data_IF_124498301976
#
_entry.id   IF_124498301976
#
_cell.length_a   1.000
_cell.length_b   1.000
_cell.length_c   1.000
_cell.angle_alpha   90.00
_cell.angle_beta   90.00
_cell.angle_gamma   90.00
#
_symmetry.space_group_name_H-M   'P 1'
#
loop_
_entity.id
_entity.type
_entity.pdbx_description
1 polymer ?
#
# COMPACT_ATOMS: atom_id res chain seq x y z
N UNK A 1 -2.62 -18.00 7.23
CA UNK A 1 -3.54 -16.92 7.25
C UNK A 1 -4.77 -16.67 8.25
N UNK A 2 -4.89 -14.77 7.98
CA UNK A 2 -5.90 -14.89 9.31
C UNK A 2 -5.63 -14.68 10.00
N UNK A 3 -4.39 -15.43 11.01
CA UNK A 3 -3.97 -15.05 12.25
C UNK A 3 -4.14 -13.05 12.47
N UNK A 4 -4.19 -12.49 13.10
CA UNK A 4 -3.86 -11.19 13.61
C UNK A 4 -2.58 -10.56 13.47
N UNK A 5 -2.35 -9.12 13.33
CA UNK A 5 -0.86 -8.71 13.00
C UNK A 5 -0.09 -8.89 14.02
N UNK A 6 -1.01 -8.28 15.78
CA UNK A 6 -0.55 -8.81 17.03
C UNK A 6 0.05 -10.35 17.06
N UNK A 7 -1.14 -11.30 16.51
CA UNK A 7 -0.05 -12.46 17.04
C UNK A 7 1.74 -12.86 15.97
N UNK A 8 1.33 -12.14 15.11
CA UNK A 8 2.26 -12.12 14.25
C UNK A 8 3.38 -11.60 14.98
N UNK A 9 3.45 -10.22 15.86
CA UNK A 9 4.28 -9.25 16.25
C UNK A 9 4.62 -9.64 17.55
N UNK A 10 4.18 -10.35 18.48
CA UNK A 10 4.12 -11.03 19.43
C UNK A 10 5.11 -12.30 19.10
N UNK A 11 4.95 -13.14 18.38
CA UNK A 11 5.42 -14.66 17.75
C UNK A 11 7.19 -14.25 17.20
N UNK A 12 7.29 -12.93 17.11
CA UNK A 12 8.58 -12.22 16.78
C UNK A 12 9.37 -11.90 17.83
N UNK A 13 8.74 -11.97 19.16
CA UNK A 13 9.62 -11.32 20.34
C UNK A 13 8.46 -10.16 21.17
N UNK A 14 7.32 -9.92 19.81
CA UNK A 14 6.43 -8.20 20.75
C UNK A 14 7.25 -7.24 20.45
N UNK A 15 7.26 -6.00 20.67
CA UNK A 15 7.52 -4.65 20.36
C UNK A 15 8.29 -4.22 21.47
N UNK A 16 9.60 -3.82 21.05
CA UNK A 16 10.74 -2.84 22.46
C UNK A 16 10.39 -1.85 22.78
N UNK A 17 9.53 -1.02 22.10
CA UNK A 17 8.78 -0.13 23.01
C UNK A 17 7.12 -0.02 22.98
N UNK A 18 6.96 0.74 23.81
CA UNK A 18 5.02 1.05 24.04
C UNK A 18 4.39 1.55 23.36
N UNK A 19 4.62 2.42 22.99
CA UNK A 19 3.65 3.69 21.55
C UNK A 19 4.66 3.27 19.93
N UNK A 20 3.59 2.07 19.44
CA UNK A 20 4.12 1.82 18.38
C UNK A 20 3.56 2.21 16.95
N UNK A 21 4.01 2.21 15.96
CA UNK A 21 3.24 2.19 14.49
C UNK A 21 3.54 1.25 14.06
N UNK A 22 2.43 0.63 13.02
CA UNK A 22 2.83 -0.15 12.55
C UNK A 22 2.07 0.02 10.50
N UNK A 23 3.31 -0.99 9.92
CA UNK A 23 3.16 -0.57 8.92
C UNK A 23 3.12 -1.78 7.80
N UNK A 24 2.21 -1.80 7.17
CA UNK A 24 1.81 -3.48 6.26
C UNK A 24 2.10 -3.38 4.38
N UNK A 25 3.40 -4.03 4.74
CA UNK A 25 3.95 -3.97 3.28
C UNK A 25 5.47 -3.29 3.25
N UNK A 26 5.79 -3.11 2.33
CA UNK A 26 7.42 -2.24 1.85
C UNK A 26 7.59 -0.93 2.72
N UNK A 27 8.36 -0.04 3.69
CA UNK A 27 8.52 1.18 4.12
C UNK A 27 8.14 2.32 3.25
N UNK A 28 8.30 2.31 1.95
CA UNK A 28 7.80 3.42 0.66
C UNK A 28 6.14 3.06 0.44
N UNK A 29 5.59 1.91 0.18
CA UNK A 29 4.20 2.20 -0.31
C UNK A 29 3.38 0.92 0.59
N UNK A 30 3.91 1.28 2.15
CA UNK A 30 2.85 0.57 2.66
C UNK A 30 1.60 1.35 3.13
N UNK A 31 0.65 0.52 3.78
CA UNK A 31 -0.14 1.26 4.46
C UNK A 31 0.00 1.39 6.74
N UNK A 32 -0.86 1.93 6.43
CA UNK A 32 -0.64 2.20 8.66
C UNK A 32 -1.70 0.80 8.60
N UNK A 33 -1.45 0.35 9.58
CA UNK A 33 -2.70 -0.81 10.43
C UNK A 33 -3.45 0.30 11.17
N UNK A 34 -4.92 -0.29 11.02
CA UNK A 34 -5.82 0.64 11.89
C UNK A 34 -5.50 0.10 13.12
N UNK A 35 -5.52 -1.22 13.24
CA UNK A 35 -4.86 -1.23 14.57
C UNK A 35 -4.35 -3.04 14.68
N UNK A 36 -4.29 -3.66 15.46
CA UNK A 36 -3.33 -5.05 15.41
C UNK A 36 -4.50 -6.12 15.35
N UNK A 37 -5.63 -6.33 15.67
CA UNK A 37 -6.38 -7.11 14.99
C UNK A 37 -6.55 -7.44 13.78
N UNK A 38 -6.19 -6.31 12.87
CA UNK A 38 -5.79 -6.94 11.21
C UNK A 38 -5.50 -8.14 10.84
N UNK A 39 -6.15 -8.90 10.03
CA UNK A 39 -5.69 -10.37 10.20
C UNK A 39 -4.40 -10.10 8.93
N UNK A 40 -3.78 -11.07 8.80
CA UNK A 40 -2.36 -11.21 7.82
C UNK A 40 -3.29 -11.71 6.56
N UNK A 41 -3.43 -11.49 5.20
CA UNK A 41 -3.55 -11.61 4.44
C UNK A 41 -2.72 -12.42 3.07
N UNK A 42 -3.11 -12.99 1.94
CA UNK A 42 -2.38 -13.34 0.83
C UNK A 42 -1.40 -12.00 0.06
N UNK A 43 -1.99 -10.85 0.14
CA UNK A 43 -1.45 -9.76 0.16
C UNK A 43 -0.56 -8.80 1.41
N UNK A 44 -0.38 -9.70 2.19
CA UNK A 44 -0.12 -8.89 3.60
C UNK A 44 1.84 -9.06 3.12
N UNK A 45 2.49 -8.58 2.33
CA UNK A 45 4.07 -8.63 1.95
C UNK A 45 4.93 -8.63 3.22
N UNK A 46 4.76 -7.81 4.34
CA UNK A 46 5.63 -7.90 5.48
C UNK A 46 4.56 -6.92 6.75
N UNK A 47 5.31 -7.10 7.54
CA UNK A 47 4.59 -6.19 8.91
C UNK A 47 5.85 -5.46 9.70
N UNK A 48 5.86 -3.59 9.33
CA UNK A 48 7.13 -2.92 9.65
C UNK A 48 6.68 -2.13 11.35
N UNK A 49 7.54 -2.38 12.63
CA UNK A 49 6.93 -1.67 13.40
C UNK A 49 7.64 -1.09 13.92
N UNK A 50 7.32 0.43 13.92
CA UNK A 50 8.40 1.46 14.00
C UNK A 50 7.79 2.22 15.82
N UNK A 51 8.49 3.11 16.51
CA UNK A 51 8.03 4.26 17.30
C UNK A 51 7.08 4.69 16.31
N UNK A 52 5.52 5.13 17.32
CA UNK A 52 4.72 5.72 16.61
C UNK A 52 4.99 7.06 16.66
N UNK A 53 6.17 7.76 17.38
CA UNK A 53 7.08 9.08 16.93
C UNK A 53 7.56 8.75 15.79
N UNK A 54 7.74 8.02 14.69
CA UNK A 54 8.62 7.94 13.54
C UNK A 54 8.18 8.48 12.78
N UNK A 55 8.86 9.59 11.94
CA UNK A 55 8.42 10.41 10.48
C UNK A 55 8.10 9.41 9.70
N UNK A 56 8.13 7.96 9.35
CA UNK A 56 7.49 7.72 8.27
C UNK A 56 6.24 7.01 9.15
N UNK A 57 5.92 7.00 10.06
CA UNK A 57 4.59 6.39 10.66
C UNK A 57 3.83 7.77 10.78
N UNK A 58 4.53 8.83 11.33
CA UNK A 58 3.77 10.60 11.17
C UNK A 58 2.98 10.34 9.37
N UNK A 59 4.04 10.58 8.92
CA UNK A 59 3.73 10.55 6.92
C UNK A 59 2.99 9.92 6.61
N UNK A 60 2.54 8.47 6.85
CA UNK A 60 1.87 8.13 6.49
C UNK A 60 0.24 8.08 6.85
N UNK A 61 0.40 8.55 8.28
CA UNK A 61 -0.67 8.58 9.09
C UNK A 61 -1.44 10.00 8.94
N UNK A 62 -0.88 11.32 8.08
CA UNK A 62 -1.01 12.78 7.96
C UNK A 62 -2.49 12.63 7.27
N UNK A 63 -3.27 13.48 7.62
CA UNK A 63 -4.67 13.14 7.57
C UNK A 63 -4.36 14.22 5.76
N UNK A 64 -5.48 13.94 4.49
CA UNK A 64 -5.47 14.49 3.70
C UNK A 64 -5.63 15.81 2.80
N UNK A 65 -6.45 16.39 4.51
CA UNK A 65 -6.97 17.71 4.34
C UNK A 65 -5.43 18.33 4.80
N UNK A 66 -4.89 17.85 5.50
CA UNK A 66 -3.31 18.46 5.98
C UNK A 66 -2.53 18.71 5.02
N UNK A 67 -2.09 17.49 4.25
CA UNK A 67 -1.71 17.18 2.98
C UNK A 67 -1.85 18.33 2.15
N UNK A 68 -2.49 18.49 1.34
CA UNK A 68 -3.34 19.74 1.01
C UNK A 68 -2.90 21.05 1.11
N UNK A 69 -3.36 21.38 2.22
CA UNK A 69 -3.09 22.20 3.02
C UNK A 69 -1.95 23.02 2.87
N UNK A 70 -0.60 22.10 3.53
CA UNK A 70 0.72 22.44 3.96
C UNK A 70 1.43 22.40 2.09
N UNK A 71 0.47 21.28 1.14
CA UNK A 71 1.17 20.94 -0.13
C UNK A 71 0.64 22.45 -0.71
N UNK A 72 -0.57 22.97 -0.61
CA UNK A 72 -0.68 24.20 -1.27
C UNK A 72 0.55 25.05 -1.16
N UNK A 73 0.61 25.58 0.37
CA UNK A 73 1.19 27.23 0.81
C UNK A 73 2.76 26.63 0.88
N UNK A 74 3.30 25.31 0.73
CA UNK A 74 4.68 24.82 1.05
C UNK A 74 5.39 24.68 -0.29
N UNK A 75 4.87 24.41 -1.41
CA UNK A 75 5.55 24.16 -2.92
C UNK A 75 5.83 24.62 -3.43
N UNK A 76 7.38 24.95 -3.76
CA UNK A 76 8.24 26.11 -4.56
C UNK A 76 8.31 25.41 -5.75
N UNK A 77 7.90 24.55 -6.64
CA UNK A 77 7.57 23.88 -7.71
C UNK A 77 9.06 23.57 -8.16
N UNK A 78 9.79 23.22 -7.62
CA UNK A 78 11.39 22.83 -7.87
C UNK A 78 11.41 21.24 -8.85
N UNK A 79 10.03 21.04 -8.80
CA UNK A 79 10.03 19.54 -10.16
C UNK A 79 10.41 18.07 -9.43
N UNK A 80 11.70 18.15 -8.31
CA UNK A 80 12.36 16.82 -8.39
C UNK A 80 11.25 15.43 -7.82
N UNK A 81 10.25 15.82 -7.41
CA UNK A 81 8.79 14.68 -7.24
C UNK A 81 8.75 14.57 -8.99
N UNK A 82 8.90 14.92 -10.00
CA UNK A 82 8.64 14.84 -11.29
C UNK A 82 10.47 13.98 -11.85
N UNK A 83 11.23 15.00 -11.51
CA UNK A 83 12.32 14.05 -12.13
C UNK A 83 13.08 12.85 -11.13
N UNK A 84 12.93 12.37 -10.42
CA UNK A 84 12.79 11.28 -9.52
C UNK A 84 11.80 10.40 -9.79
N UNK A 85 10.37 10.49 -10.55
CA UNK A 85 9.57 9.76 -10.85
C UNK A 85 9.82 8.93 -11.93
N UNK A 86 9.75 7.16 -11.29
CA UNK A 86 10.13 6.13 -11.99
C UNK A 86 9.51 6.03 -13.22
N UNK A 87 7.87 6.58 -13.27
CA UNK A 87 7.16 6.15 -14.16
C UNK A 87 7.60 7.55 -15.59
N UNK A 88 7.79 9.06 -14.86
CA UNK A 88 8.55 9.87 -15.86
C UNK A 88 9.55 9.56 -16.72
N UNK A 89 10.52 9.06 -15.92
CA UNK A 89 11.78 8.73 -16.70
C UNK A 89 11.92 7.38 -17.36
N UNK A 90 10.20 6.31 -17.66
CA UNK A 90 10.34 5.52 -17.95
C UNK A 90 10.02 6.18 -19.31
N UNK A 91 9.06 7.38 -19.72
CA UNK A 91 8.57 7.86 -20.64
C UNK A 91 7.26 8.09 -20.76
N UNK A 92 6.84 7.46 -19.28
CA UNK A 92 5.13 7.86 -19.31
C UNK A 92 5.12 9.20 -19.70
N UNK A 93 4.00 10.05 -19.60
CA UNK A 93 3.15 11.74 -19.08
C UNK A 93 3.10 11.59 -18.00
N UNK A 94 3.63 11.11 -17.08
CA UNK A 94 3.17 11.40 -15.21
C UNK A 94 4.29 12.63 -15.00
N UNK A 95 3.82 13.75 -14.67
CA UNK A 95 4.54 15.14 -13.96
C UNK A 95 3.79 14.99 -12.44
N UNK A 96 4.34 14.64 -11.27
CA UNK A 96 4.15 14.66 -9.94
C UNK A 96 3.71 15.97 -9.50
N UNK A 97 4.61 17.10 -10.08
CA UNK A 97 4.60 18.50 -9.89
C UNK A 97 3.24 19.35 -9.76
N UNK A 98 2.70 18.99 -11.32
CA UNK A 98 1.49 19.37 -11.46
C UNK A 98 0.43 18.77 -10.79
N UNK A 99 0.09 17.81 -10.42
CA UNK A 99 -0.53 17.62 -9.55
C UNK A 99 -0.27 18.11 -8.26
N UNK A 100 0.58 18.61 -7.67
CA UNK A 100 0.76 19.76 -6.85
C UNK A 100 0.84 20.80 -7.38
N UNK A 101 0.66 21.52 -8.13
CA UNK A 101 0.01 22.73 -8.80
C UNK A 101 -1.17 22.65 -8.44
N UNK A 102 -2.08 21.48 -8.79
CA UNK A 102 -3.60 21.96 -8.90
C UNK A 102 -3.58 21.88 -7.85
N UNK A 103 -3.14 21.91 -6.53
CA UNK A 103 -3.90 22.44 -5.31
C UNK A 103 -4.16 24.16 -4.69
N UNK A 104 -3.18 24.63 -5.47
CA UNK A 104 -3.34 26.16 -5.59
C UNK A 104 -3.86 26.97 -7.09
N UNK A 105 -3.91 25.87 -8.19
CA UNK A 105 -4.54 26.66 -9.22
C UNK A 105 -5.12 25.40 -10.05
N UNK A 106 -6.01 26.32 -11.19
CA UNK A 106 -6.49 25.31 -12.00
C UNK A 106 -5.55 24.70 -13.23
N UNK A 107 -6.01 23.19 -12.80
CA UNK A 107 -4.89 22.17 -14.20
C UNK A 107 -5.98 22.06 -15.00
N UNK A 108 -5.07 21.89 -16.24
CA UNK A 108 -6.51 21.10 -17.28
C UNK A 108 -6.35 19.41 -16.70
N UNK A 109 -7.25 18.76 -17.96
CA UNK A 109 -7.24 17.62 -17.80
C UNK A 109 -6.23 16.53 -18.20
N UNK A 110 -5.37 17.18 -18.94
CA UNK A 110 -4.34 16.07 -19.11
C UNK A 110 -3.37 16.19 -17.83
N UNK A 111 -3.24 16.56 -16.84
CA UNK A 111 -2.64 16.82 -15.42
C UNK A 111 -3.33 15.61 -14.43
N UNK A 112 -4.52 15.56 -14.88
CA UNK A 112 -5.21 14.56 -14.01
C UNK A 112 -5.01 12.99 -14.54
N UNK A 113 -5.33 13.73 -16.16
CA UNK A 113 -4.82 11.80 -16.59
C UNK A 113 -3.49 11.21 -16.57
N UNK A 114 -2.63 12.28 -16.16
CA UNK A 114 -1.47 12.02 -16.16
C UNK A 114 -1.20 11.40 -14.69
N UNK A 115 -2.00 11.62 -13.70
CA UNK A 115 -1.74 10.83 -12.85
C UNK A 115 -2.24 9.23 -12.76
N UNK A 116 -2.80 8.75 -13.71
CA UNK A 116 -3.37 7.34 -13.67
C UNK A 116 -2.61 6.43 -13.84
N UNK A 117 -1.08 6.85 -14.32
CA UNK A 117 0.54 6.83 -14.58
C UNK A 117 1.41 6.14 -13.14
N UNK A 118 0.66 6.78 -12.29
CA UNK A 118 1.39 6.79 -10.81
C UNK A 118 1.44 5.36 -10.16
N UNK A 119 2.54 4.66 -10.08
CA UNK A 119 2.23 3.45 -9.46
C UNK A 119 2.54 3.54 -8.13
N UNK A 120 2.13 4.40 -7.37
CA UNK A 120 2.36 4.61 -5.95
C UNK A 120 3.64 4.11 -4.97
N UNK A 121 4.51 4.42 -6.14
CA UNK A 121 6.08 4.31 -5.25
C UNK A 121 6.51 4.97 -4.22
N UNK A 122 6.14 5.53 -3.83
CA UNK A 122 6.06 7.18 -3.07
C UNK A 122 7.31 7.92 -3.12
N UNK A 123 8.50 7.65 -4.27
CA UNK A 123 9.67 8.19 -4.28
C UNK A 123 9.82 9.62 -4.06
N UNK A 124 8.62 10.12 -5.19
CA UNK A 124 8.19 11.42 -5.47
C UNK A 124 7.91 12.36 -3.56
N UNK A 125 7.55 11.51 -2.82
CA UNK A 125 7.30 12.19 -1.15
C UNK A 125 8.46 11.92 -0.10
N UNK A 126 8.33 10.60 -0.15
CA UNK A 126 9.73 10.18 1.07
C UNK A 126 11.04 10.74 0.69
N UNK A 127 11.41 10.74 -0.42
CA UNK A 127 13.18 10.77 -0.70
C UNK A 127 13.22 12.01 -1.84
N UNK A 128 12.43 12.44 -2.65
CA UNK A 128 12.31 13.48 -3.94
C UNK A 128 12.30 14.78 -3.33
N UNK A 129 10.94 15.13 -2.26
CA UNK A 129 10.82 16.53 -2.00
C UNK A 129 11.71 16.71 -0.91
N UNK A 130 12.25 18.31 -1.46
CA UNK A 130 13.11 18.95 0.11
C UNK A 130 12.24 19.39 1.18
N UNK A 131 11.09 19.56 0.54
CA UNK A 131 9.86 20.07 1.82
C UNK A 131 9.38 19.10 2.78
N UNK A 132 9.54 17.87 2.37
CA UNK A 132 8.78 16.86 2.92
C UNK A 132 7.35 16.69 2.47
N UNK A 133 6.90 17.11 1.19
CA UNK A 133 5.56 17.46 0.89
C UNK A 133 5.06 15.86 0.51
N UNK A 134 3.68 15.61 0.09
CA UNK A 134 3.21 14.33 -0.58
C UNK A 134 2.83 14.55 -1.46
N UNK A 135 3.47 14.64 -2.90
CA UNK A 135 3.15 14.76 -4.17
C UNK A 135 2.01 13.25 -4.82
N UNK A 136 2.75 11.94 -3.72
CA UNK A 136 2.38 10.86 -4.13
C UNK A 136 0.66 10.65 -4.27
N UNK A 137 0.34 11.17 -2.55
CA UNK A 137 -0.83 11.58 -1.93
C UNK A 137 -1.71 12.24 -3.26
N UNK A 138 -1.47 13.21 -3.13
CA UNK A 138 -1.97 13.96 -4.20
C UNK A 138 -2.55 13.30 -5.73
N UNK A 139 -1.32 12.83 -6.21
CA UNK A 139 -1.66 12.03 -7.33
C UNK A 139 -3.14 11.00 -7.03
N UNK A 140 -2.41 10.32 -5.90
CA UNK A 140 -3.66 8.94 -5.82
C UNK A 140 -5.20 9.49 -5.49
N UNK A 141 -4.93 10.82 -4.82
CA UNK A 141 -6.44 11.63 -4.75
C UNK A 141 -7.20 11.92 -5.86
N UNK A 142 -6.70 11.86 -6.87
CA UNK A 142 -6.87 12.84 -8.46
C UNK A 142 -7.23 11.53 -9.25
N UNK A 143 -7.10 10.21 -8.70
CA UNK A 143 -7.00 9.07 -9.64
C UNK A 143 -8.64 8.74 -9.78
N UNK A 144 -9.46 8.57 -8.51
CA UNK A 144 -10.96 8.30 -8.94
C UNK A 144 -11.81 9.84 -9.17
N UNK A 145 -11.02 10.79 -9.24
CA UNK A 145 -11.75 11.80 -9.98
C UNK A 145 -11.75 12.00 -11.64
N UNK A 146 -10.26 11.22 -11.95
CA UNK A 146 -10.54 11.26 -13.58
C UNK A 146 -10.77 10.26 -14.21
N UNK A 147 -11.37 9.12 -13.04
CA UNK A 147 -11.81 7.82 -13.63
C UNK A 147 -13.83 8.42 -13.61
N UNK A 148 -14.05 9.05 -12.62
CA UNK A 148 -15.30 9.39 -13.03
C UNK A 148 -15.80 10.65 -13.80
N UNK A 149 -14.53 10.93 -14.00
CA UNK A 149 -15.02 12.01 -15.96
C UNK A 149 -14.26 11.38 -16.89
N UNK A 150 -14.43 9.69 -17.25
CA UNK A 150 -13.99 9.27 -17.84
C UNK A 150 -12.56 9.57 -18.99
N UNK A 151 -11.76 10.08 -17.95
CA UNK A 151 -10.36 10.83 -18.05
C UNK A 151 -9.26 9.33 -18.26
N UNK A 152 -9.58 8.96 -19.80
CA UNK A 152 -8.37 8.07 -20.39
C UNK A 152 -7.07 8.74 -21.12
N UNK A 153 -5.97 7.84 -21.01
CA UNK A 153 -4.76 8.50 -22.14
C UNK A 153 -5.06 7.64 -23.30
N UNK A 154 -4.75 8.86 -24.64
CA UNK A 154 -5.19 8.33 -25.86
C UNK A 154 -4.30 8.73 -26.26
N UNK A 155 -2.74 8.37 -25.77
CA UNK A 155 -1.59 7.79 -26.28
C UNK A 155 -1.48 6.48 -26.89
N UNK A 156 -0.29 6.26 -27.76
CA UNK A 156 0.11 5.27 -28.32
C UNK A 156 0.76 4.56 -27.42
N UNK A 157 1.14 3.49 -26.46
CA UNK A 157 2.13 2.80 -25.89
C UNK A 157 3.70 2.62 -26.02
N UNK A 158 3.46 2.40 -27.83
CA UNK A 158 4.28 2.03 -28.50
C UNK A 158 5.41 3.19 -28.74
N UNK A 159 5.25 4.39 -28.33
CA UNK A 159 5.61 5.29 -28.73
C UNK A 159 6.48 6.05 -27.66
N UNK A 160 6.11 5.21 -26.50
CA UNK A 160 6.84 5.54 -24.83
C UNK A 160 8.41 5.09 -25.13
N UNK A 161 9.24 6.50 -25.10
CA UNK A 161 10.48 6.45 -25.41
C UNK A 161 11.51 6.87 -23.51
N UNK A 162 11.96 6.14 -22.97
CA UNK A 162 12.62 6.60 -21.63
C UNK A 162 13.46 7.19 -21.76
N UNK A 163 13.72 8.81 -21.00
CA UNK A 163 13.88 9.93 -20.32
C UNK A 163 15.42 9.97 -20.31
N UNK A 164 16.17 10.63 -21.43
CA UNK A 164 17.53 10.64 -21.17
C UNK A 164 17.96 10.71 -19.98
N UNK A 165 17.63 10.90 -18.84
CA UNK A 165 18.42 11.13 -17.58
C UNK A 165 18.11 9.93 -16.89
N UNK A 166 17.23 8.93 -16.96
CA UNK A 166 16.68 7.77 -16.51
C UNK A 166 18.00 7.04 -15.93
N UNK A 167 19.06 7.07 -16.01
CA UNK A 167 20.13 6.03 -16.10
C UNK A 167 20.87 6.89 -14.27
N UNK A 168 20.73 8.30 -15.16
CA UNK A 168 21.22 8.91 -14.15
C UNK A 168 20.51 9.74 -12.81
N UNK A 169 19.32 9.56 -12.74
CA UNK A 169 18.17 9.90 -11.38
C UNK A 169 17.89 8.55 -11.05
N UNK A 170 18.86 7.18 -10.77
CA UNK A 170 18.80 6.09 -10.15
C UNK A 170 19.17 6.57 -8.58
N UNK A 171 18.16 6.13 -7.49
CA UNK A 171 18.32 6.06 -6.30
C UNK A 171 19.28 5.11 -5.22
N UNK A 172 20.21 5.69 -4.86
CA UNK A 172 21.14 4.70 -4.23
C UNK A 172 20.45 3.90 -2.91
N UNK A 173 20.55 3.16 -2.87
CA UNK A 173 19.38 2.62 -1.46
C UNK A 173 19.89 3.05 -0.20
N UNK A 174 21.70 3.23 -0.11
CA UNK A 174 22.10 3.32 1.65
C UNK A 174 21.26 4.81 1.73
N UNK A 175 21.37 5.67 0.41
CA UNK A 175 20.57 7.22 0.49
C UNK A 175 19.46 6.93 1.07
N UNK A 176 18.73 6.26 0.28
CA UNK A 176 17.13 6.81 1.00
C UNK A 176 16.74 5.91 2.44
N UNK A 177 17.59 4.80 2.32
CA UNK A 177 17.69 4.24 3.71
C UNK A 177 17.89 5.72 4.74
N UNK A 178 18.93 5.93 4.36
CA UNK A 178 18.88 7.29 5.44
C UNK A 178 18.42 8.17 5.51
N UNK A 179 17.51 8.74 4.54
CA UNK A 179 16.59 9.85 3.98
C UNK A 179 14.95 9.45 4.90
N UNK A 180 15.33 7.92 5.02
CA UNK A 180 14.26 7.94 5.75
C UNK A 180 13.98 7.50 7.16
N UNK A 181 15.32 8.07 7.66
CA UNK A 181 15.85 7.64 9.07
C UNK A 181 15.66 5.90 9.66
N UNK A 182 15.73 4.87 8.49
CA UNK A 182 15.90 3.80 9.04
C UNK A 182 17.49 3.24 9.35
N UNK A 183 18.43 4.05 9.10
CA UNK A 183 20.07 3.78 9.85
C UNK A 183 20.32 2.85 10.85
N UNK A 184 19.31 3.25 11.71
CA UNK A 184 19.23 2.67 13.19
C UNK A 184 19.03 0.64 13.48
N UNK A 185 18.10 0.87 12.22
CA UNK A 185 16.90 -0.79 12.62
C UNK A 185 17.60 -1.41 11.77
N UNK A 186 17.95 -2.40 12.61
CA UNK A 186 18.51 -3.89 11.74
C UNK A 186 17.73 -4.69 10.85
N UNK A 187 17.55 -5.04 9.84
CA UNK A 187 16.49 -6.00 9.30
C UNK A 187 16.94 -7.37 8.96
N UNK A 188 17.77 -7.45 9.19
CA UNK A 188 18.53 -9.09 9.41
C UNK A 188 16.90 -9.72 9.46
N UNK A 189 16.66 -10.40 8.48
CA UNK A 189 15.24 -10.97 8.75
C UNK A 189 15.52 -12.86 8.22
N UNK A 190 15.63 -13.41 9.09
CA UNK A 190 16.35 -14.90 8.87
C UNK A 190 15.12 -15.52 8.25
N UNK A 191 15.26 -16.60 8.19
CA UNK A 191 13.53 -17.51 7.96
C UNK A 191 13.95 -18.31 9.17
N UNK A 192 12.58 -18.21 9.33
CA UNK A 192 12.26 -18.80 10.69
C UNK A 192 11.43 -19.79 10.18
N UNK A 193 11.34 -21.09 10.50
CA UNK A 193 10.39 -22.03 10.60
C UNK A 193 9.33 -22.24 11.55
N UNK A 194 9.62 -21.17 12.07
CA UNK A 194 7.93 -21.56 13.44
C UNK A 194 6.81 -21.97 12.81
N UNK A 195 5.90 -22.67 12.94
CA UNK A 195 4.67 -23.20 12.39
C UNK A 195 3.67 -22.70 13.43
N UNK A 196 2.72 -21.40 12.83
CA UNK A 196 1.51 -21.00 13.41
C UNK A 196 0.56 -22.06 14.10
N UNK A 197 -0.26 -22.40 15.20
CA UNK A 197 -1.18 -23.04 15.58
C UNK A 197 -2.09 -21.92 16.36
N UNK A 198 -2.54 -21.29 15.72
CA UNK A 198 -3.80 -20.36 16.21
C UNK A 198 -5.01 -21.24 16.24
N UNK A 199 -6.19 -20.83 17.23
CA UNK A 199 -7.20 -21.30 17.45
C UNK A 199 -8.13 -20.72 17.10
N UNK A 200 -7.93 -19.38 16.25
CA UNK A 200 -9.47 -19.03 15.52
C UNK A 200 -8.28 -17.82 14.52
N UNK A 201 -9.15 -18.07 13.35
CA UNK A 201 -8.59 -16.97 12.28
C UNK A 201 -9.83 -16.72 11.55
N UNK A 202 -9.27 -15.17 11.26
CA UNK A 202 -10.40 -13.81 10.47
C UNK A 202 -9.94 -13.96 8.93
N UNK A 203 -10.39 -14.88 7.59
CA UNK A 203 -10.14 -15.26 6.61
C UNK A 203 -11.35 -13.77 5.70
N UNK A 204 -10.80 -13.03 5.59
CA UNK A 204 -11.19 -12.25 4.47
C UNK A 204 -11.91 -12.45 2.80
N UNK A 205 -12.64 -12.42 2.84
CA UNK A 205 -13.43 -12.75 1.51
C UNK A 205 -12.88 -11.84 0.22
N UNK A 206 -11.92 -10.90 0.79
CA UNK A 206 -11.49 -9.45 -0.09
C UNK A 206 -10.05 -9.18 0.26
N UNK A 207 -8.96 -10.18 -0.04
CA UNK A 207 -7.95 -10.24 0.01
C UNK A 207 -7.19 -9.78 -1.29
N UNK A 208 -7.16 -9.44 -2.26
CA UNK A 208 -6.89 -8.78 -3.72
C UNK A 208 -7.49 -8.02 -4.58
N UNK A 209 -6.70 -7.57 -5.57
CA UNK A 209 -7.62 -7.31 -6.68
C UNK A 209 -8.52 -7.66 -7.18
N UNK A 210 -9.75 -7.13 -7.79
CA UNK A 210 -11.20 -7.56 -8.25
C UNK A 210 -12.38 -7.87 -7.22
N UNK A 211 -12.80 -8.62 -7.30
CA UNK A 211 -14.27 -8.46 -6.51
C UNK A 211 -14.22 -9.35 -5.39
N UNK A 212 -14.99 -9.14 -4.19
CA UNK A 212 -15.08 -10.22 -3.41
C UNK A 212 -15.57 -11.41 -3.46
N UNK A 213 -14.86 -12.40 -2.88
CA UNK A 213 -15.40 -13.57 -3.20
C UNK A 213 -16.61 -14.14 -2.34
N UNK A 214 -17.67 -15.14 -2.51
CA UNK A 214 -19.22 -15.32 -1.95
C UNK A 214 -18.21 -16.39 -1.75
N UNK A 215 -18.96 -16.58 -0.21
CA UNK A 215 -18.97 -17.62 0.75
C UNK A 215 -19.65 -19.07 -0.02
N UNK A 216 -19.38 -20.16 0.10
CA UNK A 216 -19.61 -21.44 -0.54
C UNK A 216 -19.64 -22.57 0.65
N UNK A 217 -19.79 -21.79 2.07
CA UNK A 217 -19.70 -22.87 3.26
C UNK A 217 -20.44 -21.81 3.79
N UNK A 218 -20.86 -22.38 4.72
CA UNK A 218 -22.29 -22.03 5.85
C UNK A 218 -21.87 -22.06 7.42
N UNK A 219 -22.19 -20.99 8.07
CA UNK A 219 -21.74 -20.69 9.46
C UNK A 219 -21.94 -22.18 10.11
N UNK A 220 -21.45 -22.89 11.37
CA UNK A 220 -21.90 -24.34 11.72
C UNK A 220 -20.65 -25.59 10.70
N UNK A 221 -20.27 -24.85 9.49
CA UNK A 221 -20.20 -26.36 9.05
C UNK A 221 -18.48 -26.49 9.39
N UNK A 222 -18.16 -27.81 9.34
CA UNK A 222 -16.48 -28.27 9.65
C UNK A 222 -15.59 -28.00 8.46
N UNK A 223 -14.83 -27.75 8.17
CA UNK A 223 -13.75 -27.25 7.02
C UNK A 223 -12.56 -27.96 8.17
N UNK A 224 -11.31 -28.53 6.81
CA UNK A 224 -10.00 -28.67 7.10
C UNK A 224 -9.10 -27.84 6.15
N UNK A 225 -7.93 -27.79 6.87
CA UNK A 225 -6.92 -27.05 5.78
C UNK A 225 -7.30 -27.52 4.70
N UNK A 226 -7.00 -26.24 4.26
CA UNK A 226 -7.21 -26.23 2.10
C UNK A 226 -8.57 -26.71 1.67
N UNK A 227 -9.69 -26.73 2.46
CA UNK A 227 -11.01 -26.64 1.95
C UNK A 227 -11.12 -25.16 1.18
N UNK A 228 -12.58 -25.36 0.37
CA UNK A 228 -12.57 -23.97 -0.21
C UNK A 228 -13.64 -23.27 0.72
N UNK A 229 -13.45 -22.32 1.53
CA UNK A 229 -14.16 -21.06 2.01
C UNK A 229 -15.00 -20.35 1.31
N UNK A 230 -14.74 -20.51 0.30
CA UNK A 230 -15.07 -18.59 -0.96
C UNK A 230 -14.72 -18.76 -2.56
N UNK A 231 -15.67 -18.82 -3.10
CA UNK A 231 -15.20 -18.13 -4.66
C UNK A 231 -15.82 -17.20 -5.57
N UNK A 232 -14.63 -16.27 -6.77
CA UNK A 232 -15.33 -15.50 -7.25
C UNK A 232 -16.65 -15.52 -7.38
N UNK A 233 -17.59 -14.57 -7.98
CA UNK A 233 -18.81 -14.99 -8.90
C UNK A 233 -18.10 -15.32 -10.34
N UNK A 234 -19.12 -16.36 -10.68
CA UNK A 234 -19.03 -16.83 -12.38
C UNK A 234 -18.33 -15.34 -13.45
N UNK A 235 -17.85 -15.94 -14.16
CA UNK A 235 -17.04 -14.81 -15.29
C UNK A 235 -16.63 -13.02 -14.55
N UNK A 236 -16.25 -13.49 -13.02
CA UNK A 236 -15.35 -11.99 -12.34
C UNK A 236 -14.76 -12.12 -12.22
N UNK A 237 -13.17 -10.97 -11.98
CA UNK A 237 -11.84 -11.58 -11.48
C UNK A 237 -11.53 -11.60 -9.99
N UNK A 238 -11.14 -12.46 -9.54
CA UNK A 238 -11.11 -12.79 -8.18
C UNK A 238 -9.99 -14.24 -8.00
N UNK A 239 -10.45 -14.20 -6.79
CA UNK A 239 -9.22 -15.73 -6.46
C UNK A 239 -9.88 -16.82 -5.24
N UNK A 240 -10.55 -17.77 -5.46
CA UNK A 240 -10.67 -18.92 -4.52
C UNK A 240 -9.75 -18.14 -3.10
N UNK A 241 -10.89 -18.56 -2.19
CA UNK A 241 -10.45 -18.31 -0.81
C UNK A 241 -10.33 -20.04 -0.20
N UNK A 242 -9.26 -20.29 0.80
CA UNK A 242 -9.09 -21.93 1.36
C UNK A 242 -9.26 -21.24 2.79
N UNK A 243 -9.41 -22.59 3.81
CA UNK A 243 -9.18 -22.50 5.08
C UNK A 243 -7.47 -22.39 5.23
N UNK A 244 -7.44 -22.33 6.54
CA UNK A 244 -5.71 -21.73 6.83
C UNK A 244 -5.73 -23.04 8.32
N UNK A 245 -6.84 -23.33 8.84
CA UNK A 245 -6.60 -24.34 9.85
C UNK A 245 -7.92 -25.29 9.80
N UNK A 246 -7.87 -26.34 10.46
CA UNK A 246 -9.07 -27.10 10.86
C UNK A 246 -10.10 -26.34 11.91
N UNK A 247 -11.31 -26.57 11.50
CA UNK A 247 -11.96 -26.19 13.11
C UNK A 247 -13.58 -25.50 12.41
N UNK A 248 -14.55 -25.29 12.63
CA UNK A 248 -15.65 -24.87 12.82
C UNK A 248 -15.94 -23.58 11.67
N UNK A 249 -16.64 -23.01 10.97
CA UNK A 249 -16.68 -22.10 9.80
C UNK A 249 -17.87 -21.63 10.57
N UNK A 250 -17.99 -19.90 10.96
CA UNK A 250 -18.59 -18.71 10.91
C UNK A 250 -18.57 -17.61 9.86
N UNK A 251 -19.63 -17.80 9.04
CA UNK A 251 -19.46 -16.41 7.79
C UNK A 251 -20.28 -15.22 8.54
N UNK A 252 -19.41 -14.61 8.22
CA UNK A 252 -19.81 -13.18 8.79
C UNK A 252 -19.56 -12.27 7.41
N UNK A 253 -20.26 -10.88 6.99
CA UNK A 253 -20.33 -10.29 6.04
C UNK A 253 -19.56 -9.99 4.69
N UNK A 254 -18.26 -9.83 5.65
CA UNK A 254 -16.60 -9.89 4.67
C UNK A 254 -15.57 -11.21 5.13
N UNK A 255 -16.04 -11.89 5.82
CA UNK A 255 -15.22 -12.87 6.29
C UNK A 255 -15.62 -14.22 6.68
N UNK A 256 -14.85 -15.11 6.56
CA UNK A 256 -15.03 -16.23 7.51
C UNK A 256 -13.96 -16.65 8.30
N UNK A 257 -14.57 -16.83 9.69
CA UNK A 257 -14.31 -17.10 10.93
C UNK A 257 -14.28 -18.58 11.19
N UNK A 258 -13.24 -19.11 11.15
CA UNK A 258 -12.74 -20.91 11.33
C UNK A 258 -11.86 -20.26 13.26
N UNK A 259 -12.64 -21.60 14.18
CA UNK A 259 -12.61 -21.42 15.25
C UNK A 259 -12.02 -22.87 15.22
N UNK A 260 -10.89 -23.45 16.04
CA UNK A 260 -10.56 -24.95 16.14
C UNK A 260 -11.17 -25.39 17.59
#
# INVERSE_FOLDING_TARGET
MGITIGEVIDAAGGPTVSDIGVLLGGVMMAKPAANLDVPVTKTTGGIIVLPASHSLIQRHNAPMIQVNRIGRSACDQCRFCTEFCPRFLLGHPIQPHRAMQSLGFATGADAMVATLYCCECNLCSLYACPEDLDPKNVCVQAKPLARERDLTFKGDPATITPHPMAEYRRVPMRRLIAKLGLGEFNNVGPLDEHVFAPRKVNVLLKQHAGVPSVAVVKSGDRVRVGDLLAAPPQGKLGARIHASIDGVATVTGDAVVIQA
#
